data_IF_612515965268
#
_entry.id   IF_612515965268
#
_cell.length_a   1.000
_cell.length_b   1.000
_cell.length_c   1.000
_cell.angle_alpha   90.00
_cell.angle_beta   90.00
_cell.angle_gamma   90.00
#
_symmetry.space_group_name_H-M   'P 1'
#
loop_
_entity.id
_entity.type
_entity.pdbx_description
1 polymer ?
#
# COMPACT_ATOMS: atom_id res chain seq x y z
N UNK A 1 14.09 -4.49 -16.19
CA UNK A 1 12.99 -4.46 -15.24
C UNK A 1 13.21 -5.43 -14.17
N UNK A 2 12.83 -4.60 -13.13
CA UNK A 2 13.34 -5.70 -11.65
C UNK A 2 11.55 -6.80 -11.41
N UNK A 3 12.21 -7.70 -11.09
CA UNK A 3 10.42 -8.14 -9.96
C UNK A 3 11.46 -8.95 -8.52
N UNK A 4 10.09 -8.03 -8.05
CA UNK A 4 10.68 -8.21 -6.42
C UNK A 4 9.65 -9.74 -5.64
N UNK A 5 10.23 -10.34 -5.06
CA UNK A 5 9.15 -11.21 -4.62
C UNK A 5 8.38 -10.37 -3.80
N UNK A 6 6.86 -11.01 -3.62
CA UNK A 6 5.62 -10.25 -3.20
C UNK A 6 5.69 -10.16 -1.56
N UNK A 7 5.67 -9.36 -0.74
CA UNK A 7 5.53 -9.23 0.55
C UNK A 7 4.64 -9.77 1.16
N UNK A 8 4.67 -10.51 2.29
CA UNK A 8 3.21 -11.25 2.74
C UNK A 8 3.10 -10.20 3.91
N UNK A 9 1.59 -10.21 4.70
CA UNK A 9 0.86 -8.98 5.22
C UNK A 9 2.24 -9.36 6.52
N UNK A 10 2.47 -10.33 7.34
CA UNK A 10 3.19 -10.50 8.32
C UNK A 10 4.38 -9.95 8.22
N UNK A 11 5.32 -9.60 7.26
CA UNK A 11 6.22 -8.97 7.02
C UNK A 11 5.72 -7.44 7.15
N UNK A 12 4.70 -7.10 6.61
CA UNK A 12 4.47 -5.73 6.65
C UNK A 12 4.40 -5.23 7.70
N UNK A 13 3.63 -6.29 8.75
CA UNK A 13 3.03 -5.77 10.11
C UNK A 13 4.41 -5.95 11.19
N UNK A 14 5.13 -6.91 11.05
CA UNK A 14 6.52 -7.21 11.21
C UNK A 14 7.70 -5.49 11.37
N UNK A 15 7.57 -5.14 10.15
CA UNK A 15 8.00 -4.06 9.90
C UNK A 15 7.54 -2.91 10.51
N UNK A 16 6.45 -2.56 10.43
CA UNK A 16 5.26 -1.73 10.91
C UNK A 16 5.81 -1.64 12.62
N UNK A 17 5.77 -2.77 13.11
CA UNK A 17 5.93 -2.95 14.96
C UNK A 17 7.47 -2.70 14.92
N UNK A 18 8.45 -3.05 14.03
CA UNK A 18 9.86 -2.26 14.53
C UNK A 18 9.56 -0.84 14.13
N UNK A 19 8.76 0.15 13.84
CA UNK A 19 8.97 1.26 13.41
C UNK A 19 9.26 1.95 12.19
N UNK A 20 9.69 0.94 11.37
CA UNK A 20 10.24 1.21 10.12
C UNK A 20 9.16 1.33 8.96
N UNK A 21 9.78 1.82 7.72
CA UNK A 21 9.27 1.84 6.77
C UNK A 21 9.53 1.09 5.12
N UNK A 22 8.57 0.94 4.45
CA UNK A 22 8.79 0.11 3.56
C UNK A 22 9.03 1.04 2.32
N UNK A 23 10.03 0.47 1.31
CA UNK A 23 10.14 1.10 -0.17
C UNK A 23 9.24 1.63 -0.24
N UNK A 24 8.97 2.73 -1.49
CA UNK A 24 8.33 3.28 -1.86
C UNK A 24 7.36 2.32 -3.13
N UNK A 25 6.18 1.76 -3.13
CA UNK A 25 6.13 0.98 -4.31
C UNK A 25 6.10 -0.44 -4.27
N UNK A 26 6.88 -1.19 -3.12
CA UNK A 26 6.85 -2.33 -2.79
C UNK A 26 5.63 -3.37 -2.45
N UNK A 27 4.40 -2.62 -2.22
CA UNK A 27 3.24 -3.71 -2.12
C UNK A 27 2.16 -3.16 -2.50
N UNK A 28 0.93 -4.20 -3.04
CA UNK A 28 0.12 -4.40 -3.45
C UNK A 28 -1.25 -5.11 -2.89
N UNK A 29 -2.02 -4.37 -2.71
CA UNK A 29 -3.52 -4.58 -1.58
C UNK A 29 -4.54 -4.77 -2.46
N UNK A 30 -4.94 -6.56 -2.62
CA UNK A 30 -6.48 -6.17 -3.13
C UNK A 30 -7.40 -6.77 -2.38
N UNK A 31 -8.87 -6.20 -2.03
CA UNK A 31 -9.34 -4.98 -2.85
C UNK A 31 -8.41 -3.55 -2.67
N UNK A 32 -8.25 -2.96 -3.36
CA UNK A 32 -7.83 -1.50 -3.44
C UNK A 32 -8.89 -0.87 -2.55
N UNK A 33 -8.49 -0.05 -1.40
CA UNK A 33 -9.09 0.73 -0.62
C UNK A 33 -9.48 1.70 -1.30
N UNK A 34 -11.03 1.85 -1.14
CA UNK A 34 -11.94 2.17 -2.13
C UNK A 34 -11.64 4.27 -2.06
N UNK A 35 -10.93 4.46 -2.96
CA UNK A 35 -10.46 5.89 -2.97
C UNK A 35 -11.87 6.87 -2.92
N UNK A 36 -12.57 7.42 -1.71
CA UNK A 36 -13.59 8.35 -1.43
C UNK A 36 -13.40 9.72 -2.26
N UNK A 37 -13.16 9.15 -3.49
CA UNK A 37 -13.11 10.60 -4.23
C UNK A 37 -14.24 11.55 -4.56
N UNK A 38 -14.83 12.19 -3.72
CA UNK A 38 -15.74 13.71 -4.00
C UNK A 38 -15.58 14.23 -5.17
N UNK A 39 -16.25 14.29 -6.16
CA UNK A 39 -16.71 15.14 -7.04
C UNK A 39 -17.78 16.45 -7.11
N UNK A 40 -17.36 17.43 -6.23
CA UNK A 40 -18.27 18.27 -6.35
C UNK A 40 -18.04 19.74 -7.59
N UNK A 41 -19.36 19.30 -8.15
CA UNK A 41 -19.37 20.39 -9.27
C UNK A 41 -19.61 21.59 -8.75
N UNK A 42 -18.84 22.53 -9.71
CA UNK A 42 -18.99 23.87 -9.69
C UNK A 42 -19.91 24.33 -10.99
N UNK A 43 -21.22 24.85 -10.42
CA UNK A 43 -22.31 24.85 -11.07
C UNK A 43 -21.48 26.88 -11.37
#
# INVERSE_FOLDING_TARGET
AFSMHPCTVRQMMDIADAGQIMPPKSTWFEPKLRSGLLIHELA
#
